data_IF_065643949116
#
_entry.id   IF_065643949116
#
_cell.length_a   1.000
_cell.length_b   1.000
_cell.length_c   1.000
_cell.angle_alpha   90.00
_cell.angle_beta   90.00
_cell.angle_gamma   90.00
#
_symmetry.space_group_name_H-M   'P 1'
#
loop_
_entity.id
_entity.type
_entity.pdbx_description
1 polymer ?
#
# COMPACT_ATOMS: atom_id res chain seq x y z
N UNK A 1 11.45 -3.65 -33.00
CA UNK A 1 11.89 -2.64 -31.49
C UNK A 1 12.21 -3.46 -30.69
N UNK A 2 11.06 -4.89 -30.63
CA UNK A 2 10.54 -5.61 -29.83
C UNK A 2 11.31 -7.02 -28.67
N UNK A 3 11.92 -7.40 -29.85
CA UNK A 3 13.45 -8.33 -29.55
C UNK A 3 14.36 -8.11 -28.83
N UNK A 4 14.97 -7.04 -28.40
CA UNK A 4 15.91 -6.79 -27.97
C UNK A 4 15.67 -6.70 -26.48
N UNK A 5 14.51 -6.32 -26.24
CA UNK A 5 14.05 -5.62 -24.78
C UNK A 5 13.43 -7.37 -24.36
N UNK A 6 13.09 -8.39 -24.44
CA UNK A 6 12.95 -10.03 -24.49
C UNK A 6 13.94 -10.51 -23.85
N UNK A 7 15.43 -10.38 -25.00
CA UNK A 7 16.59 -11.20 -24.55
C UNK A 7 17.18 -10.61 -23.39
N UNK A 8 16.92 -9.15 -22.89
CA UNK A 8 17.38 -8.72 -21.94
C UNK A 8 16.92 -8.72 -20.97
N UNK A 9 15.38 -8.99 -20.64
CA UNK A 9 14.53 -9.25 -19.65
C UNK A 9 15.07 -10.71 -19.18
N UNK A 10 15.13 -11.80 -20.04
CA UNK A 10 15.89 -13.31 -20.05
C UNK A 10 16.92 -13.39 -19.12
N UNK A 11 17.72 -12.70 -19.51
CA UNK A 11 19.41 -12.77 -19.37
C UNK A 11 19.13 -12.48 -17.86
N UNK A 12 18.54 -11.25 -17.35
CA UNK A 12 18.18 -10.56 -15.90
C UNK A 12 17.73 -12.06 -15.11
N UNK A 13 16.61 -12.18 -15.65
CA UNK A 13 15.90 -13.81 -15.34
C UNK A 13 16.89 -14.78 -14.61
N UNK A 14 17.49 -14.99 -15.88
CA UNK A 14 18.67 -16.48 -15.90
C UNK A 14 19.67 -16.39 -14.50
N UNK A 15 20.06 -14.85 -14.63
CA UNK A 15 21.45 -14.11 -13.77
C UNK A 15 20.70 -14.53 -12.28
N UNK A 16 19.74 -14.32 -12.11
CA UNK A 16 19.03 -13.78 -11.03
C UNK A 16 18.83 -15.51 -10.35
N UNK A 17 18.69 -15.98 -11.42
CA UNK A 17 18.15 -17.90 -10.63
C UNK A 17 19.50 -18.10 -10.48
N UNK A 18 20.58 -18.41 -11.83
CA UNK A 18 21.82 -18.76 -11.52
C UNK A 18 22.56 -18.13 -9.87
N UNK A 19 22.37 -16.54 -10.07
CA UNK A 19 22.84 -16.89 -8.66
C UNK A 19 22.09 -16.88 -7.51
N UNK A 20 20.75 -17.94 -7.44
CA UNK A 20 20.35 -18.61 -6.29
C UNK A 20 20.39 -20.05 -6.54
N UNK A 21 21.07 -20.66 -7.33
CA UNK A 21 20.75 -22.08 -7.77
C UNK A 21 19.91 -22.44 -8.06
N UNK A 22 18.96 -21.74 -8.97
CA UNK A 22 17.29 -22.09 -9.13
C UNK A 22 17.10 -22.32 -11.06
N UNK A 23 16.77 -23.44 -11.14
CA UNK A 23 16.64 -23.89 -12.80
C UNK A 23 16.08 -22.49 -13.03
N UNK A 24 16.49 -21.43 -14.53
CA UNK A 24 15.66 -20.73 -14.85
C UNK A 24 14.74 -21.32 -16.15
N UNK A 25 14.53 -22.86 -16.30
CA UNK A 25 13.81 -23.47 -17.53
C UNK A 25 13.75 -25.03 -16.89
N UNK A 26 12.66 -25.40 -16.61
CA UNK A 26 11.15 -24.62 -16.39
C UNK A 26 11.11 -24.08 -15.02
N UNK A 27 11.23 -22.51 -15.11
CA UNK A 27 10.82 -21.98 -13.40
C UNK A 27 9.18 -22.66 -13.08
N UNK A 28 9.32 -22.70 -11.58
CA UNK A 28 8.07 -22.97 -10.78
C UNK A 28 7.56 -21.16 -11.41
N UNK A 29 6.43 -21.68 -11.12
CA UNK A 29 5.59 -19.73 -10.39
C UNK A 29 5.83 -19.44 -9.41
N UNK A 30 6.47 -20.19 -8.55
CA UNK A 30 6.62 -19.58 -7.37
C UNK A 30 8.06 -18.79 -7.24
N UNK A 31 8.99 -19.08 -8.29
CA UNK A 31 10.46 -18.46 -8.34
C UNK A 31 10.05 -17.05 -9.34
N UNK A 32 9.38 -17.00 -10.29
CA UNK A 32 9.13 -15.56 -11.03
C UNK A 32 7.65 -14.66 -10.11
N UNK A 33 7.49 -15.48 -8.81
CA UNK A 33 6.85 -14.75 -8.04
C UNK A 33 7.91 -13.89 -6.99
N UNK A 34 8.88 -15.08 -6.71
CA UNK A 34 9.83 -14.10 -5.81
C UNK A 34 10.53 -13.03 -6.57
N UNK A 35 10.70 -13.41 -7.72
CA UNK A 35 11.30 -12.56 -8.64
C UNK A 35 10.80 -10.88 -9.31
N UNK A 36 9.35 -11.42 -8.84
CA UNK A 36 8.56 -9.96 -8.96
C UNK A 36 8.48 -9.23 -7.87
N UNK A 37 8.96 -10.00 -6.34
CA UNK A 37 9.36 -9.46 -5.27
C UNK A 37 10.34 -8.49 -5.45
N UNK A 38 11.53 -8.83 -5.60
CA UNK A 38 12.34 -8.35 -5.83
C UNK A 38 12.75 -7.37 -6.83
N UNK A 39 12.04 -7.26 -7.71
CA UNK A 39 11.73 -6.30 -8.88
C UNK A 39 10.87 -4.54 -8.26
N UNK A 40 9.89 -5.48 -7.60
CA UNK A 40 9.23 -4.72 -6.99
C UNK A 40 9.51 -2.81 -6.82
N UNK A 41 10.91 -2.85 -5.89
CA UNK A 41 11.60 -1.90 -5.48
C UNK A 41 12.53 -0.73 -6.55
N UNK A 42 12.67 -1.79 -7.86
CA UNK A 42 13.50 -1.49 -8.59
C UNK A 42 12.50 -0.59 -10.01
N UNK A 43 11.60 -1.05 -10.24
CA UNK A 43 11.15 -0.97 -11.54
C UNK A 43 9.46 -0.43 -10.98
N UNK A 44 8.97 0.75 -12.25
CA UNK A 44 7.40 0.88 -12.23
C UNK A 44 6.62 -0.30 -12.40
N UNK A 45 5.49 -0.79 -12.18
CA UNK A 45 4.53 -1.61 -12.48
C UNK A 45 4.25 -1.97 -13.61
N UNK A 46 4.06 -1.07 -14.45
CA UNK A 46 3.99 -1.10 -15.61
C UNK A 46 5.34 -1.71 -16.51
N UNK A 47 6.04 -1.42 -15.65
CA UNK A 47 8.12 -2.10 -16.34
C UNK A 47 8.07 -3.23 -15.80
N UNK A 48 7.82 -3.65 -14.51
CA UNK A 48 7.77 -5.05 -14.17
C UNK A 48 6.51 -5.46 -14.89
N UNK A 49 5.26 -5.48 -15.24
CA UNK A 49 4.54 -6.54 -16.37
C UNK A 49 5.06 -6.46 -17.31
N UNK A 50 5.83 -5.71 -18.23
CA UNK A 50 5.94 -5.96 -19.48
C UNK A 50 7.34 -7.07 -19.28
N UNK A 51 8.65 -6.89 -18.16
CA UNK A 51 9.31 -7.60 -18.12
C UNK A 51 9.28 -8.68 -18.00
N UNK A 52 7.90 -9.48 -17.25
CA UNK A 52 7.28 -10.64 -16.68
C UNK A 52 6.88 -11.18 -17.98
N UNK A 53 5.90 -10.59 -18.90
CA UNK A 53 5.33 -11.10 -19.70
C UNK A 53 5.96 -11.42 -21.11
N UNK A 54 7.47 -10.74 -20.96
CA UNK A 54 8.94 -10.94 -22.26
C UNK A 54 9.70 -12.36 -21.19
N UNK A 55 9.37 -12.33 -20.64
CA UNK A 55 10.04 -13.49 -19.82
C UNK A 55 8.97 -14.93 -19.69
N UNK A 56 7.95 -14.69 -19.66
CA UNK A 56 6.87 -15.69 -20.00
C UNK A 56 6.71 -16.15 -21.35
N UNK A 57 6.95 -15.11 -22.69
CA UNK A 57 6.68 -15.48 -23.50
C UNK A 57 8.15 -16.52 -24.10
N UNK A 58 9.59 -16.18 -23.08
CA UNK A 58 10.23 -16.97 -23.45
C UNK A 58 10.69 -18.31 -22.99
N UNK A 59 9.50 -18.64 -21.67
CA UNK A 59 9.16 -19.78 -21.22
C UNK A 59 7.89 -20.05 -22.51
N UNK A 60 7.22 -19.60 -23.25
CA UNK A 60 6.87 -20.60 -24.40
C UNK A 60 7.09 -20.74 -25.13
N UNK A 61 8.47 -19.94 -25.40
CA UNK A 61 9.17 -20.32 -27.03
C UNK A 61 10.08 -21.63 -26.51
N UNK A 62 10.41 -21.69 -25.34
CA UNK A 62 11.27 -22.86 -24.86
C UNK A 62 10.82 -24.56 -24.43
N UNK A 63 9.45 -24.17 -23.81
CA UNK A 63 8.56 -25.23 -23.11
C UNK A 63 7.23 -25.17 -23.20
N UNK A 64 6.42 -24.23 -24.40
CA UNK A 64 5.14 -24.20 -24.38
C UNK A 64 4.10 -23.77 -22.99
N UNK A 65 5.03 -23.94 -21.92
CA UNK A 65 4.41 -23.14 -20.75
C UNK A 65 4.02 -21.80 -20.52
N UNK A 66 3.38 -21.68 -20.09
CA UNK A 66 3.49 -20.00 -19.20
C UNK A 66 2.98 -19.91 -17.90
N UNK A 67 5.01 -19.68 -17.13
CA UNK A 67 4.71 -19.90 -15.79
C UNK A 67 3.84 -17.62 -15.35
N UNK A 68 3.56 -17.45 -16.40
CA UNK A 68 3.22 -15.94 -15.92
C UNK A 68 1.77 -15.93 -16.03
N UNK A 69 0.76 -16.64 -16.38
CA UNK A 69 -0.70 -16.87 -16.32
C UNK A 69 -0.84 -18.15 -15.14
N UNK A 70 0.36 -18.08 -14.19
CA UNK A 70 -0.33 -19.00 -13.16
C UNK A 70 -0.93 -17.76 -11.84
N UNK A 71 -1.80 -18.10 -11.54
CA UNK A 71 -2.55 -17.47 -10.29
C UNK A 71 -1.71 -17.27 -9.18
N UNK A 72 -0.94 -17.75 -8.35
CA UNK A 72 0.18 -16.81 -7.67
C UNK A 72 1.06 -15.85 -8.39
N UNK A 73 1.73 -16.02 -9.65
CA UNK A 73 1.96 -14.53 -10.00
C UNK A 73 1.56 -13.29 -10.33
N UNK A 74 0.13 -13.90 -11.12
CA UNK A 74 -0.98 -12.67 -10.67
C UNK A 74 -1.60 -12.22 -9.30
N UNK A 75 -1.54 -13.12 -8.22
CA UNK A 75 -1.45 -12.12 -6.95
C UNK A 75 -0.44 -11.82 -6.46
N UNK A 76 0.64 -12.13 -7.14
CA UNK A 76 1.71 -10.90 -6.13
C UNK A 76 1.88 -9.65 -7.23
N UNK A 77 1.31 -9.60 -8.82
CA UNK A 77 1.54 -8.69 -9.46
C UNK A 77 0.44 -7.88 -8.75
N UNK A 78 -0.73 -8.08 -8.75
CA UNK A 78 -1.92 -7.63 -7.89
C UNK A 78 -1.52 -6.72 -6.92
N UNK A 79 -0.75 -7.69 -5.63
CA UNK A 79 -0.44 -7.26 -4.61
C UNK A 79 0.86 -6.02 -4.75
N UNK A 80 1.70 -5.94 -5.74
CA UNK A 80 2.62 -4.88 -6.43
C UNK A 80 1.74 -3.73 -6.66
N UNK A 81 0.79 -3.69 -7.56
CA UNK A 81 -0.34 -2.65 -8.12
C UNK A 81 -0.98 -1.90 -6.64
N UNK A 82 -1.09 -2.65 -6.08
CA UNK A 82 -1.99 -1.89 -4.85
C UNK A 82 -0.86 -1.27 -3.99
N UNK A 83 0.28 -1.69 -3.92
CA UNK A 83 0.93 -0.93 -3.50
C UNK A 83 1.65 0.29 -3.96
N UNK A 84 1.83 0.18 -5.27
CA UNK A 84 2.07 1.20 -6.17
C UNK A 84 1.29 2.52 -6.02
N UNK A 85 -0.10 1.94 -6.07
CA UNK A 85 -1.31 2.47 -6.06
C UNK A 85 -1.62 3.35 -4.91
N UNK A 86 -1.50 2.91 -3.50
CA UNK A 86 -1.40 3.56 -2.25
C UNK A 86 -0.29 4.24 -1.85
N UNK A 87 0.75 4.17 -2.31
CA UNK A 87 1.96 5.12 -2.38
C UNK A 87 1.67 6.63 -3.44
N UNK A 88 1.03 6.50 -4.60
CA UNK A 88 0.89 7.77 -5.02
C UNK A 88 -0.60 8.24 -4.75
N UNK A 89 -1.28 7.18 -3.98
CA UNK A 89 -2.21 8.34 -3.36
C UNK A 89 -1.82 8.68 -2.28
N UNK A 90 -0.88 8.20 -1.11
CA UNK A 90 -0.07 8.95 -0.02
C UNK A 90 0.84 10.27 -0.27
N UNK A 91 1.21 10.14 -1.87
CA UNK A 91 1.86 11.44 -2.50
C UNK A 91 1.02 12.65 -2.69
N UNK A 92 -0.28 12.04 -3.25
CA UNK A 92 -1.15 13.18 -3.59
C UNK A 92 -1.92 14.31 -2.10
N UNK A 93 -2.00 12.97 -1.79
CA UNK A 93 -2.56 13.56 -0.24
C UNK A 93 -1.52 14.14 0.40
N UNK A 94 -0.35 13.65 0.74
CA UNK A 94 0.62 14.78 1.74
C UNK A 94 1.05 16.18 0.86
N UNK A 95 0.18 16.35 -1.18
CA UNK A 95 0.48 17.24 -1.11
C UNK A 95 -0.47 18.57 -1.37
N UNK A 96 -1.70 17.58 -1.35
CA UNK A 96 -3.25 18.17 -1.24
C UNK A 96 -3.43 18.88 0.60
N UNK A 97 -2.68 18.00 1.46
CA UNK A 97 -3.02 18.41 2.85
C UNK A 97 -1.99 19.58 3.24
N UNK A 98 -2.42 20.73 3.43
CA UNK A 98 -1.39 21.33 4.41
C UNK A 98 -0.83 21.09 5.48
N UNK A 99 0.37 21.97 5.64
CA UNK A 99 2.20 21.09 6.31
C UNK A 99 1.35 21.14 7.62
N UNK A 100 1.20 19.99 8.67
CA UNK A 100 -0.04 19.91 9.24
C UNK A 100 1.09 21.33 10.40
N UNK A 101 -0.15 21.67 11.50
CA UNK A 101 -0.12 23.06 11.91
C UNK A 101 1.06 22.40 13.01
N UNK A 102 1.97 23.70 13.26
CA UNK A 102 2.91 23.25 14.12
C UNK A 102 2.59 22.64 15.06
N UNK A 103 3.41 21.48 15.90
CA UNK A 103 2.86 21.17 17.31
C UNK A 103 2.26 21.79 18.60
N UNK A 104 3.62 23.10 18.65
CA UNK A 104 3.72 24.01 19.55
C UNK A 104 3.41 25.05 18.35
N UNK A 105 2.54 26.36 18.79
CA UNK A 105 2.21 27.57 18.41
C UNK A 105 3.80 28.40 18.86
N UNK A 106 4.09 29.67 18.48
CA UNK A 106 5.30 30.31 19.27
C UNK A 106 4.72 30.89 20.46
N UNK A 107 3.72 31.23 20.59
CA UNK A 107 3.06 31.90 22.05
C UNK A 107 2.74 30.59 22.98
N UNK A 108 2.78 29.38 22.86
CA UNK A 108 3.23 28.14 23.37
C UNK A 108 4.72 28.62 25.06
N UNK A 109 5.51 29.28 24.08
CA UNK A 109 7.26 29.21 24.48
C UNK A 109 7.50 30.56 24.70
N UNK A 110 6.63 31.87 25.50
CA UNK A 110 6.72 32.54 25.56
C UNK A 110 6.41 33.49 26.73
N UNK A 111 6.03 32.12 27.29
CA UNK A 111 5.46 32.21 29.11
C UNK A 111 6.89 32.34 30.32
N UNK A 112 7.87 33.15 29.51
CA UNK A 112 8.69 33.41 30.84
C UNK A 112 8.04 33.43 32.39
N UNK A 113 7.36 32.83 33.18
CA UNK A 113 7.64 32.99 34.22
C UNK A 113 6.99 33.85 35.31
N UNK A 114 5.57 34.25 34.82
CA UNK A 114 4.45 34.43 35.83
C UNK A 114 3.11 33.87 35.16
N UNK A 115 2.99 32.57 36.37
CA UNK A 115 1.50 31.93 36.66
C UNK A 115 0.86 33.56 37.47
N UNK A 116 -0.07 33.85 36.06
CA UNK A 116 -1.17 34.61 36.97
C UNK A 116 -2.23 34.31 36.51
N UNK A 117 -2.91 33.36 37.26
CA UNK A 117 -4.48 33.46 37.53
C UNK A 117 -5.51 34.20 36.47
N UNK A 118 -6.26 33.48 35.43
CA UNK A 118 -6.57 34.84 35.20
C UNK A 118 -7.84 33.61 34.21
N UNK A 119 -9.14 33.31 35.01
CA UNK A 119 -9.98 33.37 34.85
C UNK A 119 -10.66 33.80 33.49
N UNK A 120 -10.69 33.18 32.47
CA UNK A 120 -11.29 33.73 31.02
C UNK A 120 -12.40 32.93 30.40
N UNK A 121 -13.30 33.12 30.70
CA UNK A 121 -14.59 32.81 29.36
C UNK A 121 -14.88 32.85 28.10
N UNK A 122 -14.82 31.57 28.05
CA UNK A 122 -15.65 30.57 26.76
C UNK A 122 -16.84 31.90 26.70
N UNK A 123 -17.01 32.26 24.84
CA UNK A 123 -17.77 33.10 24.26
C UNK A 123 -17.88 32.10 23.65
N UNK A 124 -19.50 31.60 24.48
CA UNK A 124 -20.50 30.41 23.37
C UNK A 124 -21.12 31.53 22.52
N UNK A 125 -20.85 31.45 21.47
CA UNK A 125 -21.57 32.00 20.12
C UNK A 125 -22.94 31.71 20.23
N UNK A 126 -24.05 32.02 20.68
CA UNK A 126 -25.91 31.63 19.95
C UNK A 126 -25.36 32.13 18.76
N UNK A 127 -25.76 31.51 18.22
CA UNK A 127 -26.95 31.54 16.27
C UNK A 127 -27.93 30.59 16.45
N UNK A 128 -29.11 31.02 16.37
CA UNK A 128 -30.05 30.52 15.71
C UNK A 128 -30.80 28.96 15.50
N UNK A 129 -32.04 28.57 16.21
CA UNK A 129 -32.82 28.24 15.95
C UNK A 129 -33.26 28.07 14.81
N UNK A 130 -34.00 27.36 13.88
CA UNK A 130 -34.49 25.74 13.57
C UNK A 130 -34.88 25.48 12.40
N UNK A 131 -34.56 24.10 11.84
CA UNK A 131 -36.05 23.54 10.83
C UNK A 131 -34.98 22.38 10.39
N UNK A 132 -35.89 21.19 11.07
CA UNK A 132 -35.82 20.04 10.31
C UNK A 132 -36.71 19.46 9.33
N UNK A 133 -36.52 18.56 8.63
CA UNK A 133 -36.66 17.37 8.17
C UNK A 133 -35.56 16.57 7.56
N UNK A 134 -35.39 15.14 8.01
CA UNK A 134 -35.52 14.24 6.95
C UNK A 134 -34.62 13.69 6.24
N UNK A 135 -34.04 12.25 6.41
CA UNK A 135 -33.27 11.34 5.77
C UNK A 135 -32.14 10.84 6.71
N UNK A 136 -32.56 8.97 7.01
CA UNK A 136 -31.94 8.27 7.29
C UNK A 136 -30.38 8.36 7.80
N UNK A 137 -30.03 8.34 9.06
CA UNK A 137 -28.38 8.03 9.82
C UNK A 137 -28.56 6.90 9.97
N UNK A 138 -27.58 5.79 9.23
CA UNK A 138 -27.34 4.31 9.36
C UNK A 138 -26.48 4.28 10.43
N UNK A 139 -27.07 4.59 11.75
CA UNK A 139 -26.19 3.71 12.80
C UNK A 139 -24.84 3.42 12.86
N UNK A 140 -23.96 3.96 12.94
CA UNK A 140 -22.67 3.32 12.78
C UNK A 140 -22.16 2.30 14.21
N UNK A 141 -22.12 0.77 14.01
CA UNK A 141 -21.77 0.10 15.23
C UNK A 141 -20.70 0.08 15.69
N UNK A 142 -20.74 1.39 16.62
CA UNK A 142 -19.39 1.50 17.82
C UNK A 142 -18.98 -0.42 17.89
N UNK A 143 -17.24 0.15 18.24
CA UNK A 143 -17.06 -1.28 18.52
C UNK A 143 -17.24 -1.25 20.22
N UNK A 144 -17.53 -2.04 21.32
CA UNK A 144 -17.83 -2.52 22.39
C UNK A 144 -16.38 -1.65 23.16
N UNK A 145 -16.55 -0.91 24.07
CA UNK A 145 -15.20 -0.55 24.57
C UNK A 145 -15.00 -1.91 25.79
N UNK A 146 -15.78 -2.60 25.71
CA UNK A 146 -14.84 -4.15 26.72
C UNK A 146 -15.16 -5.45 25.44
N UNK A 147 -13.59 -6.32 25.14
CA UNK A 147 -14.17 -7.27 25.23
C UNK A 147 -15.11 -8.17 25.46
N UNK A 148 -15.97 -9.35 24.74
CA UNK A 148 -16.71 -10.39 25.35
C UNK A 148 -15.65 -11.15 26.54
N UNK A 149 -15.81 -11.24 27.46
CA UNK A 149 -14.89 -12.46 28.49
C UNK A 149 -15.64 -13.57 28.57
N UNK A 150 -15.05 -14.53 27.38
CA UNK A 150 -15.75 -15.77 27.70
C UNK A 150 -14.86 -17.28 29.24
N UNK A 151 -16.25 -17.28 29.47
CA UNK A 151 -15.92 -18.06 30.79
C UNK A 151 -15.69 -19.55 29.97
N UNK A 152 -14.64 -20.36 30.47
CA UNK A 152 -14.22 -21.51 30.41
C UNK A 152 -14.97 -22.53 31.17
N UNK A 153 -15.55 -23.43 30.51
CA UNK A 153 -16.44 -24.28 31.03
C UNK A 153 -15.60 -25.27 32.12
N UNK A 154 -15.33 -25.69 33.17
CA UNK A 154 -14.99 -26.58 33.75
C UNK A 154 -15.20 -28.36 32.84
N UNK A 155 -14.33 -28.54 32.70
CA UNK A 155 -14.30 -30.12 32.58
C UNK A 155 -14.22 -30.86 33.77
#
# INVERSE_FOLDING_TARGET
MAVLGKTRSWEAFSAWCDERGLTAAPANPWTLAAYIRVLEGTMRFDALKRHIDQVGQMHFEKRRTRPDREPSVQRVLDAVRRREEAKKRAQKQAKEKPPAPPLFRAEDFLEDGKAKTSKGKTTRTRRGKAAKPEAGKKKSKSLRATPKLVRRKRV
#
